data_IF_625354063044
#
_entry.id   IF_625354063044
#
_cell.length_a   1.000
_cell.length_b   1.000
_cell.length_c   1.000
_cell.angle_alpha   90.00
_cell.angle_beta   90.00
_cell.angle_gamma   90.00
#
_symmetry.space_group_name_H-M   'P 1'
#
loop_
_entity.id
_entity.type
_entity.pdbx_description
1 polymer ?
#
# COMPACT_ATOMS: atom_id res chain seq x y z
N UNK A 1 -48.04 15.48 5.48
CA UNK A 1 -46.14 15.26 4.29
C UNK A 1 -45.73 13.94 5.58
N UNK A 2 -45.58 12.48 4.80
CA UNK A 2 -44.75 11.59 5.84
C UNK A 2 -43.51 11.64 5.82
N UNK A 3 -43.16 12.56 6.69
CA UNK A 3 -41.72 12.59 7.40
C UNK A 3 -40.02 11.31 7.00
N UNK A 4 -38.98 11.36 6.65
CA UNK A 4 -38.22 10.24 6.76
C UNK A 4 -38.39 9.59 8.01
N UNK A 5 -37.92 8.11 7.72
CA UNK A 5 -38.14 7.29 9.04
C UNK A 5 -37.57 7.36 10.18
N UNK A 6 -36.53 8.71 10.19
CA UNK A 6 -35.50 8.88 11.15
C UNK A 6 -36.81 10.02 11.87
N UNK A 7 -37.08 10.94 11.18
CA UNK A 7 -38.40 11.88 11.87
C UNK A 7 -39.66 11.13 12.48
N UNK A 8 -39.86 10.22 11.66
CA UNK A 8 -41.49 9.52 12.30
C UNK A 8 -40.78 8.65 13.64
N UNK A 9 -39.78 8.05 13.81
CA UNK A 9 -39.45 7.11 14.80
C UNK A 9 -39.29 7.33 16.18
N UNK A 10 -39.89 7.06 17.12
CA UNK A 10 -39.85 7.04 18.73
C UNK A 10 -38.76 7.03 19.44
N UNK A 11 -37.90 7.53 20.35
CA UNK A 11 -36.82 7.26 20.86
C UNK A 11 -36.53 5.96 20.81
N UNK A 12 -37.68 5.35 21.94
CA UNK A 12 -37.47 4.19 22.27
C UNK A 12 -37.19 2.90 20.86
N UNK A 13 -37.74 3.09 19.96
CA UNK A 13 -37.59 2.60 18.25
C UNK A 13 -35.86 2.74 18.01
N UNK A 14 -35.79 4.19 17.93
CA UNK A 14 -34.39 4.17 17.61
C UNK A 14 -33.14 3.97 18.94
N UNK A 15 -33.63 3.75 20.45
CA UNK A 15 -32.34 3.28 21.38
C UNK A 15 -32.61 1.47 21.16
N UNK A 16 -33.89 0.94 20.90
CA UNK A 16 -33.68 -0.12 20.53
C UNK A 16 -32.77 -0.62 19.00
N UNK A 17 -32.98 0.26 17.96
CA UNK A 17 -31.89 0.41 16.71
C UNK A 17 -30.77 0.12 16.95
N UNK A 18 -30.34 1.02 18.07
CA UNK A 18 -28.86 1.95 17.96
C UNK A 18 -28.27 0.09 19.10
N UNK A 19 -28.84 -0.01 19.91
CA UNK A 19 -29.00 -1.28 20.40
C UNK A 19 -28.18 -2.26 19.47
N UNK A 20 -29.23 -2.61 18.99
CA UNK A 20 -29.00 -3.53 17.58
C UNK A 20 -27.49 -3.62 16.99
N UNK A 21 -27.27 -2.67 16.26
CA UNK A 21 -26.51 -2.22 15.64
C UNK A 21 -25.02 -2.27 16.48
N UNK A 22 -25.10 -1.68 18.23
CA UNK A 22 -24.14 -1.92 19.22
C UNK A 22 -23.76 -3.15 18.87
N UNK A 23 -24.46 -4.29 19.51
CA UNK A 23 -24.20 -5.87 19.86
C UNK A 23 -23.90 -6.23 17.99
N UNK A 24 -24.50 -5.93 16.38
CA UNK A 24 -23.23 -6.11 15.73
C UNK A 24 -22.01 -5.97 15.75
N UNK A 25 -21.99 -4.83 16.01
CA UNK A 25 -19.95 -4.12 16.42
C UNK A 25 -19.77 -4.94 17.18
N UNK A 26 -19.98 -4.89 18.39
CA UNK A 26 -19.39 -5.97 19.29
C UNK A 26 -19.36 -6.88 18.68
N UNK A 27 -19.82 -7.76 18.07
CA UNK A 27 -19.80 -8.80 17.26
C UNK A 27 -18.54 -9.44 16.49
N UNK A 28 -18.62 -7.74 16.09
CA UNK A 28 -17.88 -7.76 14.48
C UNK A 28 -16.29 -8.12 15.20
N UNK A 29 -15.78 -7.15 16.28
CA UNK A 29 -14.84 -7.05 17.26
C UNK A 29 -14.39 -7.94 17.73
N UNK A 30 -15.48 -9.14 18.26
CA UNK A 30 -15.24 -10.54 18.58
C UNK A 30 -15.08 -11.54 17.90
N UNK A 31 -15.32 -11.29 16.44
CA UNK A 31 -15.07 -12.11 15.40
C UNK A 31 -13.23 -11.64 14.76
N UNK A 32 -13.08 -10.62 15.11
CA UNK A 32 -11.58 -10.26 14.79
C UNK A 32 -10.79 -10.50 15.86
N UNK A 33 -10.93 -10.40 17.17
CA UNK A 33 -10.10 -10.20 18.12
C UNK A 33 -10.10 -11.78 18.87
N UNK A 34 -11.02 -12.94 18.38
CA UNK A 34 -10.97 -14.07 19.28
C UNK A 34 -11.17 -15.15 17.92
N UNK A 35 -11.59 -14.97 16.75
CA UNK A 35 -11.21 -16.02 15.80
C UNK A 35 -10.04 -15.43 14.61
N UNK A 36 -10.27 -14.27 14.20
CA UNK A 36 -9.23 -14.25 12.96
C UNK A 36 -7.36 -13.90 13.84
N UNK A 37 -6.66 -14.67 12.88
CA UNK A 37 -5.67 -14.69 13.63
C UNK A 37 -4.89 -12.94 13.02
N UNK A 38 -3.43 -12.85 13.17
CA UNK A 38 -2.75 -11.98 12.97
C UNK A 38 -2.75 -11.59 11.12
N UNK A 39 -3.32 -10.39 10.90
CA UNK A 39 -3.30 -10.23 9.93
C UNK A 39 -2.69 -10.94 8.38
N UNK A 40 -1.27 -10.58 8.83
CA UNK A 40 -0.48 -10.87 8.05
C UNK A 40 0.82 -11.54 9.26
N UNK A 41 2.11 -12.18 8.45
CA UNK A 41 3.00 -12.87 8.81
C UNK A 41 4.38 -12.72 8.42
N UNK A 42 5.27 -12.07 9.18
CA UNK A 42 7.02 -12.01 8.51
C UNK A 42 7.89 -13.03 8.67
N UNK A 43 8.01 -13.42 8.29
CA UNK A 43 9.32 -14.24 7.61
C UNK A 43 10.39 -14.25 7.43
N UNK A 44 11.51 -14.14 8.00
CA UNK A 44 13.14 -14.02 7.77
C UNK A 44 13.69 -14.48 7.11
N UNK A 45 14.20 -14.90 5.75
CA UNK A 45 15.12 -15.80 5.05
C UNK A 45 16.83 -15.21 4.58
N UNK A 46 17.42 -16.02 4.96
CA UNK A 46 19.09 -15.85 4.70
C UNK A 46 19.06 -16.40 3.15
N UNK A 47 19.73 -15.33 2.56
CA UNK A 47 20.00 -16.22 0.95
C UNK A 47 21.30 -17.07 1.01
N UNK A 48 21.06 -18.27 0.75
CA UNK A 48 22.09 -19.36 0.56
C UNK A 48 23.35 -18.84 -0.83
N UNK A 49 24.70 -18.83 -0.28
CA UNK A 49 25.27 -18.40 -1.79
C UNK A 49 25.91 -19.81 -2.11
N UNK A 50 25.22 -19.50 -3.72
CA UNK A 50 25.36 -20.46 -3.94
C UNK A 50 26.79 -20.47 -5.25
N UNK A 51 27.31 -21.08 -5.59
CA UNK A 51 28.49 -21.23 -6.69
C UNK A 51 27.73 -21.86 -8.46
N UNK A 52 27.84 -20.97 -8.89
CA UNK A 52 27.63 -21.05 -10.75
C UNK A 52 28.93 -21.53 -11.02
N UNK A 53 29.52 -22.91 -11.10
CA UNK A 53 30.42 -23.38 -11.83
C UNK A 53 29.93 -23.92 -12.71
N UNK A 54 31.13 -22.96 -13.57
CA UNK A 54 30.16 -23.31 -15.17
C UNK A 54 31.04 -24.67 -15.70
N UNK A 55 30.38 -25.35 -15.65
CA UNK A 55 30.23 -26.96 -16.20
C UNK A 55 29.71 -27.20 -17.09
N UNK A 56 30.21 -27.01 -18.58
CA UNK A 56 30.21 -27.24 -19.96
C UNK A 56 28.40 -28.13 -20.30
N UNK A 57 27.52 -27.23 -20.63
CA UNK A 57 26.54 -28.15 -21.38
C UNK A 57 25.00 -28.02 -20.25
N UNK A 58 25.11 -27.79 -19.39
CA UNK A 58 23.75 -27.60 -18.65
C UNK A 58 23.17 -26.86 -18.21
N UNK A 59 22.66 -25.78 -18.59
CA UNK A 59 21.63 -24.23 -17.90
C UNK A 59 20.94 -25.18 -17.11
N UNK A 60 21.72 -25.43 -15.66
CA UNK A 60 20.80 -25.45 -14.34
C UNK A 60 20.66 -23.85 -14.03
N UNK A 61 19.64 -23.35 -14.47
CA UNK A 61 19.14 -21.83 -14.61
C UNK A 61 18.73 -21.42 -12.92
N UNK A 62 18.68 -22.77 -12.21
CA UNK A 62 17.79 -22.21 -10.79
C UNK A 62 18.87 -23.23 -9.83
N UNK A 63 18.83 -22.46 -8.64
CA UNK A 63 20.05 -23.33 -7.72
C UNK A 63 19.30 -22.95 -6.37
N UNK A 64 18.89 -24.53 -6.07
CA UNK A 64 18.14 -25.06 -4.79
C UNK A 64 19.11 -24.64 -3.83
N UNK A 65 18.72 -23.65 -2.79
CA UNK A 65 19.43 -23.35 -1.38
C UNK A 65 19.51 -24.88 -0.49
N UNK A 66 18.30 -25.87 -0.63
CA UNK A 66 18.77 -27.28 0.37
C UNK A 66 17.94 -28.29 -0.30
N UNK A 67 18.40 -29.62 -0.20
CA UNK A 67 17.11 -30.63 -0.83
C UNK A 67 18.36 -31.31 -1.26
N UNK A 68 17.96 -32.13 -2.25
CA UNK A 68 18.37 -33.42 -3.02
C UNK A 68 19.72 -32.81 -4.09
N UNK A 69 18.71 -31.75 -5.13
CA UNK A 69 19.57 -30.86 -5.73
C UNK A 69 20.09 -29.78 -5.72
N UNK A 70 20.53 -29.89 -4.11
CA UNK A 70 21.30 -28.34 -3.74
C UNK A 70 22.11 -28.06 -4.20
N UNK A 71 22.59 -26.63 -4.27
CA UNK A 71 23.67 -25.96 -5.24
C UNK A 71 25.29 -26.35 -4.27
N UNK A 72 26.16 -26.16 -4.78
CA UNK A 72 27.27 -26.09 -3.81
C UNK A 72 27.27 -24.83 -3.50
N UNK A 73 27.56 -24.85 -1.92
CA UNK A 73 27.42 -23.51 -1.18
C UNK A 73 28.58 -23.03 -0.25
N UNK A 74 28.80 -21.88 -0.46
CA UNK A 74 30.06 -21.47 0.45
C UNK A 74 29.14 -20.25 1.71
N UNK A 75 30.07 -20.46 2.83
CA UNK A 75 29.81 -20.17 3.97
C UNK A 75 29.93 -18.16 4.21
N UNK A 76 31.67 -18.32 3.59
CA UNK A 76 31.93 -16.64 3.74
C UNK A 76 32.62 -16.65 2.38
N UNK A 77 32.97 -15.09 2.24
CA UNK A 77 33.25 -14.92 0.72
C UNK A 77 34.70 -14.78 0.89
N UNK A 78 35.76 -15.31 2.23
CA UNK A 78 37.28 -15.81 1.91
C UNK A 78 37.11 -17.12 1.39
N UNK A 79 36.16 -18.07 1.67
CA UNK A 79 36.44 -19.64 0.73
C UNK A 79 36.37 -19.32 -0.68
N UNK A 80 35.52 -18.41 -1.04
CA UNK A 80 35.45 -17.78 -2.77
C UNK A 80 36.60 -17.45 -3.26
N UNK A 81 37.81 -17.05 -2.16
CA UNK A 81 38.84 -16.07 -2.79
C UNK A 81 39.39 -17.37 -2.49
N UNK A 82 39.69 -18.28 -1.27
CA UNK A 82 40.53 -19.34 -2.00
C UNK A 82 40.43 -20.69 -2.99
N UNK A 83 39.27 -20.54 -3.30
CA UNK A 83 38.43 -21.02 -4.62
C UNK A 83 38.88 -20.74 -5.61
N UNK A 84 39.14 -18.85 -5.75
CA UNK A 84 39.21 -18.64 -7.37
C UNK A 84 38.09 -17.85 -8.09
N UNK A 85 36.85 -17.71 -7.34
CA UNK A 85 35.63 -17.67 -7.33
C UNK A 85 35.26 -16.48 -7.47
N UNK A 86 34.58 -16.02 -8.89
CA UNK A 86 34.47 -14.39 -9.54
C UNK A 86 32.87 -14.09 -9.24
N UNK A 87 32.77 -12.74 -8.40
CA UNK A 87 31.39 -12.11 -7.78
C UNK A 87 30.52 -12.40 -8.60
N UNK A 88 30.59 -12.55 -9.98
CA UNK A 88 29.21 -12.85 -11.21
C UNK A 88 29.11 -14.49 -11.18
N UNK A 89 29.61 -15.24 -10.92
CA UNK A 89 29.49 -16.85 -10.49
C UNK A 89 28.83 -16.84 -9.55
N UNK A 90 28.76 -16.14 -8.40
CA UNK A 90 27.88 -16.26 -7.20
C UNK A 90 26.25 -16.02 -7.39
N UNK A 91 25.38 -16.85 -6.91
CA UNK A 91 24.16 -16.97 -6.43
C UNK A 91 23.65 -16.96 -5.18
N UNK A 92 22.66 -15.55 -4.98
CA UNK A 92 21.97 -15.70 -3.60
C UNK A 92 20.88 -16.86 -4.08
N UNK A 93 20.62 -17.76 -3.38
CA UNK A 93 19.36 -17.89 -3.69
C UNK A 93 18.50 -18.33 -2.20
N UNK A 94 17.03 -17.68 -2.29
CA UNK A 94 16.26 -18.21 -1.29
C UNK A 94 15.20 -19.27 -1.98
N UNK A 95 14.45 -19.94 -1.10
CA UNK A 95 13.39 -20.92 -1.61
C UNK A 95 12.38 -20.52 -0.73
N UNK A 96 11.33 -19.90 -1.03
CA UNK A 96 9.79 -19.73 -0.47
C UNK A 96 8.83 -20.91 -0.61
N UNK A 97 8.20 -21.66 0.47
CA UNK A 97 8.23 -21.09 1.74
C UNK A 97 9.55 -21.84 2.38
N UNK A 98 9.61 -21.54 3.79
CA UNK A 98 11.13 -22.78 4.20
C UNK A 98 11.02 -24.01 4.07
N UNK A 99 11.64 -24.90 4.73
CA UNK A 99 12.01 -26.44 4.32
C UNK A 99 10.50 -26.93 5.38
N UNK A 100 9.89 -28.09 4.45
CA UNK A 100 8.71 -28.84 5.05
C UNK A 100 7.49 -27.68 5.41
N UNK A 101 7.67 -26.82 4.63
CA UNK A 101 6.37 -25.99 4.29
C UNK A 101 5.54 -25.78 3.15
N UNK A 102 4.78 -25.12 2.90
CA UNK A 102 3.68 -25.25 1.69
C UNK A 102 3.39 -23.56 1.43
N UNK A 103 3.41 -22.92 -0.04
CA UNK A 103 2.66 -21.77 0.08
C UNK A 103 1.19 -22.05 -0.45
N UNK A 104 0.05 -21.54 0.21
CA UNK A 104 -0.98 -21.56 -0.67
C UNK A 104 -1.94 -20.60 -0.79
N UNK A 105 -2.94 -20.56 -1.98
CA UNK A 105 -3.66 -19.30 -2.06
C UNK A 105 -4.93 -18.59 -1.53
N UNK A 106 -4.95 -18.97 -0.06
CA UNK A 106 -5.05 -18.23 1.24
C UNK A 106 -4.45 -16.91 1.61
N UNK A 107 -3.06 -17.10 0.92
CA UNK A 107 -2.04 -15.89 1.17
C UNK A 107 -2.19 -14.89 0.81
N UNK A 108 -3.52 -14.70 -0.66
CA UNK A 108 -3.60 -14.01 -1.31
C UNK A 108 -2.50 -13.02 -1.81
N UNK A 109 -1.47 -12.34 -1.18
CA UNK A 109 -0.56 -11.72 -1.82
C UNK A 109 0.87 -12.15 -0.99
N UNK A 110 1.85 -11.71 -2.11
CA UNK A 110 3.23 -11.86 -1.29
C UNK A 110 4.15 -10.97 -1.86
N UNK A 111 4.78 -10.06 -0.24
CA UNK A 111 5.33 -8.82 -0.61
C UNK A 111 6.99 -9.79 0.25
N UNK A 112 7.84 -9.12 -0.65
CA UNK A 112 9.14 -9.12 -0.18
C UNK A 112 9.88 -8.50 -0.34
N UNK A 113 10.59 -8.03 1.03
CA UNK A 113 11.66 -7.07 1.36
C UNK A 113 12.82 -7.75 1.15
N UNK A 114 13.42 -6.21 0.72
CA UNK A 114 14.99 -6.80 0.10
C UNK A 114 16.49 -5.79 1.74
N UNK A 115 16.96 -6.64 2.16
CA UNK A 115 17.96 -5.93 3.36
C UNK A 115 19.47 -6.56 2.77
N UNK A 116 20.27 -5.80 2.82
CA UNK A 116 21.86 -6.05 2.31
C UNK A 116 22.71 -6.20 3.87
N UNK A 117 23.40 -6.86 4.11
CA UNK A 117 24.41 -6.78 5.05
C UNK A 117 25.78 -6.64 4.68
N UNK A 118 25.58 -5.26 5.11
CA UNK A 118 26.95 -4.78 4.31
C UNK A 118 28.36 -4.73 5.71
N UNK A 119 29.40 -5.08 5.36
CA UNK A 119 30.56 -4.81 5.98
C UNK A 119 31.44 -3.44 5.66
N UNK A 120 31.81 -3.27 6.77
CA UNK A 120 32.71 -1.54 6.79
C UNK A 120 34.08 -1.74 6.65
N UNK A 121 34.51 -1.54 5.54
CA UNK A 121 35.99 -1.35 4.89
C UNK A 121 36.85 -0.43 5.09
N UNK A 122 37.94 -0.38 5.12
CA UNK A 122 38.46 1.33 4.95
C UNK A 122 39.01 1.26 3.09
N UNK A 123 39.06 0.04 2.60
CA UNK A 123 39.20 -0.04 1.20
C UNK A 123 38.07 0.13 0.14
N UNK A 124 37.23 0.32 0.83
CA UNK A 124 35.93 -0.17 0.24
C UNK A 124 34.45 0.18 0.52
N UNK A 125 34.51 1.44 0.85
CA UNK A 125 33.01 2.11 1.70
C UNK A 125 32.47 2.59 0.60
N UNK A 126 31.06 2.80 1.06
CA UNK A 126 29.94 3.28 0.08
C UNK A 126 30.24 4.47 0.54
N UNK A 127 29.85 4.99 -1.47
CA UNK A 127 30.17 6.67 -1.48
C UNK A 127 28.81 7.11 -0.20
N UNK A 128 28.84 8.68 0.13
CA UNK A 128 28.06 9.20 1.18
C UNK A 128 26.89 9.81 0.80
N UNK A 129 26.85 9.91 -0.75
CA UNK A 129 25.59 10.05 -1.74
C UNK A 129 24.72 8.91 -1.84
N UNK A 130 24.90 8.09 -1.49
CA UNK A 130 24.58 6.75 -1.71
C UNK A 130 24.97 5.88 -3.21
N UNK A 131 24.90 4.54 -2.88
CA UNK A 131 25.47 3.67 -4.03
C UNK A 131 24.13 3.13 -5.05
N UNK A 132 24.45 2.72 -6.25
CA UNK A 132 23.46 2.34 -6.74
C UNK A 132 23.84 0.65 -7.03
N UNK A 133 23.11 0.01 -6.32
CA UNK A 133 23.22 -1.69 -6.52
C UNK A 133 22.34 -1.93 -7.67
N UNK A 134 22.98 -2.72 -8.78
CA UNK A 134 22.38 -3.69 -9.81
C UNK A 134 21.85 -5.42 -9.64
N UNK A 135 20.64 -5.15 -9.53
CA UNK A 135 20.13 -6.91 -8.70
C UNK A 135 19.55 -7.42 -10.27
N UNK A 136 20.27 -8.58 -10.39
CA UNK A 136 19.70 -9.58 -11.63
C UNK A 136 18.90 -10.31 -11.23
N UNK A 137 17.20 -10.29 -10.74
CA UNK A 137 17.03 -11.52 -10.21
C UNK A 137 15.99 -12.31 -11.31
N UNK A 138 15.71 -13.63 -10.78
CA UNK A 138 14.84 -14.44 -11.13
C UNK A 138 14.10 -15.12 -10.22
N UNK A 139 12.71 -15.23 -10.68
CA UNK A 139 11.74 -15.76 -9.77
C UNK A 139 10.82 -16.86 -10.57
N UNK A 140 11.28 -17.96 -9.75
CA UNK A 140 10.51 -19.12 -10.20
C UNK A 140 9.41 -20.00 -9.22
N UNK A 141 8.92 -20.76 -10.29
CA UNK A 141 7.71 -21.24 -8.93
C UNK A 141 7.86 -22.75 -9.08
N UNK A 142 6.89 -24.04 -8.74
CA UNK A 142 6.71 -25.15 -9.14
C UNK A 142 5.59 -25.48 -8.24
N UNK A 143 5.34 -26.59 -8.07
CA UNK A 143 3.85 -27.11 -7.50
C UNK A 143 4.34 -28.42 -6.69
N UNK A 144 4.75 -28.93 -7.63
CA UNK A 144 5.38 -30.75 -7.08
C UNK A 144 7.01 -30.42 -6.46
N UNK A 145 7.32 -30.99 -5.81
CA UNK A 145 9.14 -31.36 -5.68
C UNK A 145 9.53 -31.64 -6.53
N UNK A 146 9.28 -32.40 -7.05
CA UNK A 146 9.90 -33.32 -8.53
C UNK A 146 9.90 -32.54 -9.64
N UNK A 147 8.90 -31.84 -9.78
CA UNK A 147 8.69 -30.96 -10.73
C UNK A 147 10.03 -29.85 -11.38
N UNK A 148 10.33 -29.69 -12.69
CA UNK A 148 10.89 -28.80 -12.41
C UNK A 148 10.76 -27.29 -12.45
N UNK A 149 11.72 -26.38 -12.27
CA UNK A 149 11.10 -24.74 -11.62
C UNK A 149 10.93 -24.20 -13.54
N UNK A 150 9.53 -23.92 -13.01
CA UNK A 150 9.28 -22.69 -13.97
C UNK A 150 9.08 -21.13 -13.82
N UNK A 151 9.77 -20.26 -14.97
CA UNK A 151 10.31 -18.92 -14.24
C UNK A 151 8.84 -18.27 -14.93
N UNK A 152 8.33 -17.34 -13.54
CA UNK A 152 7.90 -16.24 -13.87
C UNK A 152 8.20 -14.97 -14.11
N UNK A 153 9.26 -14.37 -13.83
CA UNK A 153 10.17 -12.94 -14.38
C UNK A 153 11.20 -13.35 -14.03
N UNK A 154 11.97 -12.38 -14.60
CA UNK A 154 13.53 -12.28 -14.49
C UNK A 154 14.01 -10.66 -15.03
N UNK A 155 14.28 -10.08 -14.55
CA UNK A 155 14.74 -8.65 -14.60
C UNK A 155 15.99 -8.10 -14.09
N UNK A 156 16.80 -7.14 -14.30
CA UNK A 156 17.42 -6.47 -13.92
C UNK A 156 17.05 -5.44 -13.09
N UNK A 157 17.05 -5.22 -12.14
CA UNK A 157 16.83 -4.10 -11.06
C UNK A 157 17.49 -3.07 -10.86
N UNK A 158 17.90 -1.66 -10.88
CA UNK A 158 18.52 -0.84 -9.81
C UNK A 158 17.75 -0.69 -9.21
N UNK A 159 18.93 -0.19 -7.42
CA UNK A 159 18.40 0.14 -6.20
C UNK A 159 19.13 0.72 -5.71
N UNK A 160 18.77 2.19 -4.82
CA UNK A 160 19.83 3.26 -3.96
C UNK A 160 20.00 1.97 -2.98
N UNK A 161 21.12 2.20 -2.60
CA UNK A 161 21.34 1.85 -1.16
C UNK A 161 21.39 2.90 -0.64
N UNK A 162 20.68 3.36 0.46
CA UNK A 162 20.87 4.34 1.16
C UNK A 162 21.65 3.40 2.84
N UNK A 163 22.54 3.76 3.08
CA UNK A 163 23.18 3.13 4.01
C UNK A 163 24.15 4.26 5.03
N UNK A 164 23.91 4.22 6.51
CA UNK A 164 24.43 5.14 7.77
C UNK A 164 25.50 3.78 8.13
N UNK A 165 27.17 4.82 8.82
CA UNK A 165 27.58 4.01 9.64
C UNK A 165 27.84 4.76 10.46
N UNK A 166 26.97 4.62 11.91
CA UNK A 166 26.96 5.23 13.42
C UNK A 166 28.44 5.42 13.87
N UNK A 167 29.23 4.39 13.60
CA UNK A 167 30.22 4.69 14.16
C UNK A 167 31.80 5.60 13.79
N UNK A 168 32.36 5.99 14.20
CA UNK A 168 33.75 6.36 13.54
C UNK A 168 34.17 5.82 12.68
N UNK A 169 34.58 6.25 11.63
CA UNK A 169 35.58 5.11 10.00
C UNK A 169 36.53 5.67 11.14
N UNK A 170 37.43 4.52 11.71
CA UNK A 170 38.66 4.18 12.34
C UNK A 170 38.64 2.20 12.13
N UNK A 171 40.32 2.17 11.88
CA UNK A 171 40.63 0.87 11.69
C UNK A 171 39.87 0.01 12.86
N UNK A 172 39.68 0.40 13.78
CA UNK A 172 39.21 -0.61 15.28
C UNK A 172 38.07 -0.83 14.95
N UNK A 173 37.03 0.17 14.09
CA UNK A 173 35.78 -0.60 13.52
C UNK A 173 35.27 -1.01 12.24
N UNK A 174 36.32 -1.58 11.43
CA UNK A 174 36.60 -2.39 10.67
C UNK A 174 35.57 -4.16 11.19
N UNK A 175 34.74 -4.40 9.76
CA UNK A 175 34.16 -5.39 9.90
C UNK A 175 32.52 -5.33 10.44
N UNK A 176 32.02 -4.28 11.37
CA UNK A 176 31.24 -3.54 11.70
C UNK A 176 30.06 -3.46 10.64
N UNK A 177 28.76 -3.60 10.75
CA UNK A 177 27.87 -3.52 9.70
C UNK A 177 27.53 -2.35 9.96
N UNK A 178 26.81 -2.08 8.64
CA UNK A 178 26.18 -0.27 8.16
C UNK A 178 24.52 -0.66 8.50
N UNK A 179 24.49 0.11 8.99
CA UNK A 179 22.81 0.45 8.99
C UNK A 179 22.08 0.84 7.56
N UNK A 180 21.40 -0.33 6.79
CA UNK A 180 20.56 0.27 5.45
C UNK A 180 19.47 0.31 5.76
N UNK A 181 18.89 1.13 4.99
CA UNK A 181 17.43 1.35 4.91
C UNK A 181 16.72 -0.07 4.33
N UNK A 182 15.36 -0.29 4.25
CA UNK A 182 14.81 -1.65 3.59
C UNK A 182 14.25 -1.35 2.36
N UNK A 183 14.78 -2.12 1.12
CA UNK A 183 14.15 -1.67 0.17
C UNK A 183 13.14 -2.83 -0.62
N UNK A 184 12.28 -2.08 -0.88
CA UNK A 184 11.14 -2.98 -1.65
C UNK A 184 11.40 -3.78 -2.68
N UNK A 185 11.64 -5.11 -2.93
CA UNK A 185 12.09 -6.31 -3.88
C UNK A 185 11.25 -6.77 -4.97
N UNK A 186 10.06 -7.13 -3.94
CA UNK A 186 9.29 -8.20 -4.96
C UNK A 186 7.69 -8.46 -4.24
N UNK A 187 6.61 -7.79 -5.55
CA UNK A 187 5.54 -7.84 -4.53
C UNK A 187 4.18 -8.77 -5.53
N UNK A 188 3.91 -9.69 -5.06
CA UNK A 188 2.95 -10.67 -5.98
C UNK A 188 1.43 -10.65 -5.54
N UNK A 189 0.54 -10.20 -6.25
CA UNK A 189 -1.06 -9.52 -5.86
C UNK A 189 -2.00 -11.30 -5.82
N UNK A 190 -0.87 -12.24 -5.84
CA UNK A 190 -1.66 -13.90 -6.32
C UNK A 190 -0.50 -14.76 -5.70
N UNK A 191 -0.58 -15.85 -5.07
CA UNK A 191 -0.05 -16.72 -4.16
C UNK A 191 -0.22 -18.36 -4.85
N UNK A 192 -0.48 -18.14 -5.93
CA UNK A 192 -1.13 -19.57 -6.90
C UNK A 192 -0.67 -20.82 -6.43
N UNK A 193 0.98 -20.74 -6.60
CA UNK A 193 1.62 -22.01 -6.45
C UNK A 193 2.43 -22.39 -5.09
N UNK A 194 2.25 -23.88 -4.42
CA UNK A 194 3.28 -24.22 -3.56
C UNK A 194 4.76 -23.74 -2.77
N UNK A 195 5.50 -23.63 -4.33
CA UNK A 195 6.50 -23.22 -3.87
C UNK A 195 7.43 -22.22 -4.59
N UNK A 196 8.26 -21.30 -4.52
CA UNK A 196 8.60 -20.73 -5.17
C UNK A 196 10.41 -20.34 -4.93
N UNK A 197 11.33 -20.22 -5.95
CA UNK A 197 13.03 -19.66 -5.82
C UNK A 197 12.83 -18.56 -6.21
N UNK A 198 13.81 -17.76 -5.72
CA UNK A 198 14.37 -16.69 -6.13
C UNK A 198 15.89 -16.27 -6.01
N UNK A 199 16.26 -16.21 -7.20
CA UNK A 199 17.64 -16.61 -7.64
C UNK A 199 18.35 -14.53 -7.67
N UNK A 200 19.55 -14.62 -7.19
CA UNK A 200 19.61 -12.95 -7.01
C UNK A 200 21.21 -12.79 -7.36
N UNK A 201 21.30 -12.29 -8.48
CA UNK A 201 23.21 -12.19 -8.86
C UNK A 201 23.31 -10.61 -8.74
N UNK A 202 24.39 -10.27 -8.29
CA UNK A 202 25.27 -9.43 -8.30
C UNK A 202 26.54 -9.15 -9.05
N UNK A 203 25.79 -8.10 -10.58
CA UNK A 203 26.76 -8.83 -11.83
C UNK A 203 27.78 -7.33 -11.64
N UNK A 204 29.07 -7.54 -11.54
CA UNK A 204 30.07 -6.74 -11.77
C UNK A 204 30.95 -6.46 -12.82
N UNK A 205 30.82 -5.14 -12.93
CA UNK A 205 31.66 -4.69 -14.60
C UNK A 205 31.97 -3.69 -14.18
N UNK A 206 33.53 -3.22 -14.29
CA UNK A 206 34.26 -2.11 -13.90
C UNK A 206 34.26 -1.31 -15.17
N UNK A 207 34.06 -1.67 -16.27
CA UNK A 207 33.85 -1.05 -17.26
C UNK A 207 32.75 0.21 -17.73
N UNK A 208 30.97 -0.78 -17.29
CA UNK A 208 30.36 0.20 -16.88
C UNK A 208 30.31 0.30 -16.06
N UNK A 209 31.37 0.48 -14.68
CA UNK A 209 31.20 0.94 -13.67
C UNK A 209 29.45 0.25 -12.35
N UNK A 210 29.02 -1.07 -12.75
CA UNK A 210 28.23 -1.65 -12.50
C UNK A 210 29.08 -2.32 -11.41
N UNK A 211 27.79 -2.07 -10.08
CA UNK A 211 28.55 -2.87 -8.98
C UNK A 211 29.53 -2.56 -8.29
N UNK A 212 30.51 -1.31 -8.50
CA UNK A 212 31.84 -0.34 -7.91
C UNK A 212 31.18 -0.17 -6.89
N UNK A 213 32.23 -0.15 -5.77
CA UNK A 213 31.79 0.70 -4.41
C UNK A 213 30.87 0.64 -3.60
N UNK A 214 30.10 -0.65 -3.64
CA UNK A 214 28.74 -0.80 -2.83
C UNK A 214 29.02 -1.22 -1.41
N UNK A 215 30.44 -1.40 -0.97
CA UNK A 215 30.88 -1.84 -0.33
C UNK A 215 31.03 -3.23 -0.08
N UNK A 216 31.69 -4.18 1.29
CA UNK A 216 31.34 -5.61 1.53
C UNK A 216 30.34 -5.79 1.92
N UNK A 217 29.54 -6.94 0.87
CA UNK A 217 28.50 -7.22 0.46
C UNK A 217 28.68 -8.60 2.16
N UNK A 218 28.24 -9.24 3.11
CA UNK A 218 28.46 -10.31 3.55
C UNK A 218 27.31 -10.87 3.81
N UNK A 219 26.06 -10.81 3.56
CA UNK A 219 24.94 -11.58 3.76
C UNK A 219 23.50 -10.59 2.78
N UNK A 220 22.46 -11.35 2.37
CA UNK A 220 21.60 -10.53 2.29
C UNK A 220 20.22 -11.61 2.67
N UNK A 221 19.51 -10.55 3.22
CA UNK A 221 18.23 -11.18 3.98
C UNK A 221 17.26 -10.63 3.07
N UNK A 222 16.11 -11.37 3.21
CA UNK A 222 14.40 -11.64 2.46
C UNK A 222 13.48 -11.54 3.81
N UNK A 223 12.73 -10.24 3.65
CA UNK A 223 11.95 -10.77 4.74
C UNK A 223 10.31 -11.01 3.67
N UNK A 224 9.81 -12.15 3.69
CA UNK A 224 8.64 -12.85 3.26
C UNK A 224 7.54 -12.54 3.60
N UNK A 225 6.79 -11.27 3.39
CA UNK A 225 5.54 -10.87 4.24
C UNK A 225 3.91 -10.65 3.02
N UNK A 226 3.42 -12.07 4.09
CA UNK A 226 2.36 -12.53 3.34
C UNK A 226 1.37 -12.66 3.96
N UNK A 227 -0.16 -12.55 3.88
CA UNK A 227 -1.23 -12.51 4.33
C UNK A 227 -1.72 -13.64 5.08
N UNK A 228 -2.02 -14.06 6.18
CA UNK A 228 -1.99 -15.01 7.07
C UNK A 228 -3.67 -16.03 6.23
N UNK A 229 -3.27 -17.16 5.69
CA UNK A 229 -4.43 -18.01 5.54
C UNK A 229 -6.21 -18.14 6.24
N UNK A 230 -5.53 -18.07 7.92
CA UNK A 230 -6.84 -18.04 8.78
C UNK A 230 -7.62 -16.65 8.87
N UNK A 231 -6.70 -15.01 8.80
CA UNK A 231 -7.24 -14.27 8.70
C UNK A 231 -8.18 -14.16 7.39
N UNK A 232 -7.78 -14.41 5.97
CA UNK A 232 -8.05 -14.41 4.89
C UNK A 232 -9.74 -15.34 4.98
N UNK A 233 -9.55 -16.23 5.49
CA UNK A 233 -10.93 -17.16 5.59
C UNK A 233 -12.22 -15.87 6.41
N UNK A 234 -11.85 -15.71 7.74
CA UNK A 234 -12.43 -14.96 8.46
C UNK A 234 -13.00 -13.77 7.47
N UNK A 235 -12.08 -13.17 6.91
CA UNK A 235 -12.29 -11.68 5.99
C UNK A 235 -13.28 -12.20 5.12
N UNK A 236 -12.90 -13.07 4.25
CA UNK A 236 -14.10 -13.63 3.03
C UNK A 236 -15.25 -14.24 3.91
N UNK A 237 -15.26 -14.81 4.90
CA UNK A 237 -16.62 -15.37 5.52
C UNK A 237 -17.95 -14.30 5.77
N UNK A 238 -16.78 -13.20 6.51
CA UNK A 238 -17.44 -11.61 6.99
C UNK A 238 -18.21 -10.61 6.12
N UNK A 239 -17.24 -10.57 4.43
CA UNK A 239 -17.83 -10.03 3.43
C UNK A 239 -19.10 -10.57 2.75
N UNK A 240 -19.07 -12.35 2.64
CA UNK A 240 -20.16 -13.02 2.02
C UNK A 240 -21.18 -12.90 2.66
N UNK A 241 -21.10 -12.37 4.21
CA UNK A 241 -22.44 -12.68 4.94
C UNK A 241 -22.86 -11.33 4.88
N UNK A 242 -21.59 -10.05 5.05
CA UNK A 242 -22.88 -8.69 4.87
C UNK A 242 -23.06 -7.89 3.53
N UNK A 243 -23.00 -9.08 2.36
CA UNK A 243 -23.09 -8.74 1.00
C UNK A 243 -24.66 -9.06 0.85
N UNK A 244 -25.02 -9.91 1.12
CA UNK A 244 -26.83 -9.95 1.07
C UNK A 244 -27.66 -9.18 2.23
N UNK A 245 -27.30 -8.39 3.12
CA UNK A 245 -27.73 -7.67 4.02
C UNK A 245 -27.40 -6.02 3.71
N UNK A 246 -26.54 -6.22 3.00
CA UNK A 246 -26.33 -4.67 2.52
C UNK A 246 -27.39 -4.41 1.19
N UNK A 247 -26.95 -5.40 -0.14
CA UNK A 247 -28.17 -5.68 -1.06
C UNK A 247 -29.44 -5.23 -0.82
N UNK A 248 -29.98 -5.96 0.10
CA UNK A 248 -31.59 -6.33 0.58
C UNK A 248 -31.86 -4.69 1.00
N UNK A 249 -31.12 -4.09 1.82
CA UNK A 249 -31.07 -2.80 2.49
C UNK A 249 -31.23 -1.82 1.40
N UNK A 250 -29.95 -2.16 0.40
CA UNK A 250 -30.34 -1.23 -0.57
C UNK A 250 -30.90 -1.15 -1.58
N UNK A 251 -31.90 -2.58 -1.78
CA UNK A 251 -32.77 -2.74 -2.63
C UNK A 251 -33.86 -1.77 -2.18
N UNK A 252 -34.23 -2.20 -0.89
CA UNK A 252 -35.55 -1.97 -0.31
C UNK A 252 -35.49 -0.05 0.12
N UNK A 253 -34.66 -0.08 0.20
CA UNK A 253 -33.96 1.51 0.14
C UNK A 253 -34.63 2.34 -0.88
N UNK A 254 -34.21 2.12 -1.78
CA UNK A 254 -34.33 3.23 -3.30
C UNK A 254 -35.62 2.30 -3.64
N UNK A 255 -36.33 1.32 -3.83
CA UNK A 255 -37.86 0.97 -3.74
C UNK A 255 -38.69 1.90 -2.92
N UNK A 256 -38.25 1.96 -1.98
CA UNK A 256 -39.16 3.13 -0.77
C UNK A 256 -38.86 4.50 -1.48
N UNK A 257 -38.12 4.90 -2.34
CA UNK A 257 -37.84 6.36 -2.48
C UNK A 257 -39.07 6.30 -4.11
N UNK A 258 -38.40 5.64 -4.97
CA UNK A 258 -39.08 5.44 -6.12
C UNK A 258 -40.77 5.62 -5.99
N UNK A 259 -41.68 4.64 -4.55
CA UNK A 259 -42.86 4.82 -4.38
C UNK A 259 -43.23 6.17 -4.07
N UNK A 260 -42.68 7.00 -3.85
CA UNK A 260 -43.31 8.34 -3.50
C UNK A 260 -43.61 9.20 -4.62
N UNK A 261 -44.50 9.78 -4.61
CA UNK A 261 -44.75 10.74 -5.75
C UNK A 261 -43.78 12.16 -5.57
N UNK A 262 -42.83 12.68 -4.96
CA UNK A 262 -41.62 13.28 -5.41
C UNK A 262 -40.24 12.71 -6.14
N UNK A 263 -39.52 13.68 -6.72
CA UNK A 263 -38.37 13.18 -7.45
C UNK A 263 -37.35 13.12 -5.99
N UNK A 264 -36.46 12.33 -5.87
CA UNK A 264 -35.55 11.92 -5.20
C UNK A 264 -34.60 12.45 -4.77
N UNK A 265 -34.54 13.23 -3.76
CA UNK A 265 -33.70 14.56 -3.57
C UNK A 265 -31.65 14.08 -3.29
N UNK A 266 -31.05 15.14 -3.03
CA UNK A 266 -29.75 14.74 -3.49
C UNK A 266 -29.30 14.40 -2.29
N UNK A 267 -29.72 14.32 -1.29
CA UNK A 267 -29.36 13.52 -0.22
C UNK A 267 -29.52 11.95 -0.18
N UNK A 268 -30.90 11.70 -0.60
CA UNK A 268 -31.29 10.32 -0.60
C UNK A 268 -30.45 9.61 -2.20
N UNK A 269 -30.13 10.21 -3.19
CA UNK A 269 -29.02 9.89 -4.03
C UNK A 269 -27.47 9.30 -3.31
N UNK A 270 -27.50 10.40 -2.43
CA UNK A 270 -25.63 10.33 -2.13
C UNK A 270 -25.82 9.11 -0.87
N UNK A 271 -26.82 9.05 -0.47
CA UNK A 271 -26.61 7.36 0.19
C UNK A 271 -27.34 6.74 -0.56
N UNK A 272 -27.91 6.49 -1.68
CA UNK A 272 -28.11 5.58 -2.62
C UNK A 272 -26.54 5.08 -3.00
N UNK A 273 -25.88 6.24 -3.56
CA UNK A 273 -24.74 5.50 -4.17
C UNK A 273 -23.47 5.22 -3.24
N UNK A 274 -23.18 5.92 -1.77
CA UNK A 274 -22.61 5.23 -1.05
C UNK A 274 -22.94 3.67 -0.50
N UNK A 275 -23.94 3.15 -0.51
CA UNK A 275 -24.93 1.48 -0.38
C UNK A 275 -24.24 0.85 -1.73
N UNK A 276 -24.30 1.52 -2.45
CA UNK A 276 -23.38 0.89 -4.24
C UNK A 276 -22.53 0.48 -3.31
N UNK A 277 -21.47 1.86 -3.50
CA UNK A 277 -20.05 1.57 -3.57
C UNK A 277 -19.45 1.00 -2.12
N UNK A 278 -20.03 0.51 -1.10
CA UNK A 278 -20.41 -0.46 0.08
C UNK A 278 -20.49 -1.71 -0.33
N UNK A 279 -21.56 -1.93 -1.11
CA UNK A 279 -21.72 -3.45 -2.04
C UNK A 279 -20.71 -3.31 -2.70
N UNK A 280 -20.12 -2.88 -3.51
CA UNK A 280 -19.21 -3.32 -4.01
C UNK A 280 -17.71 -3.25 -3.61
N UNK A 281 -17.25 -3.08 -2.28
CA UNK A 281 -16.54 -3.10 -1.70
C UNK A 281 -16.31 -5.09 -1.01
N UNK A 282 -17.82 -4.96 -0.74
CA UNK A 282 -18.29 -6.57 0.19
C UNK A 282 -18.62 -7.12 -0.78
N UNK A 283 -18.60 -7.47 -2.01
CA UNK A 283 -18.95 -8.22 -3.33
C UNK A 283 -17.43 -9.15 -3.34
N UNK A 284 -17.50 -10.50 -2.72
CA UNK A 284 -16.09 -11.27 -1.73
C UNK A 284 -15.85 -12.02 -3.49
N UNK A 285 -15.53 -11.05 -4.43
CA UNK A 285 -14.77 -11.33 -5.40
C UNK A 285 -13.29 -12.30 -5.59
N UNK A 286 -12.66 -11.96 -4.23
CA UNK A 286 -11.43 -12.76 -3.90
C UNK A 286 -11.47 -14.34 -3.94
N UNK A 287 -12.82 -14.81 -3.86
CA UNK A 287 -13.32 -16.19 -3.51
C UNK A 287 -12.54 -16.69 -5.02
N UNK A 288 -12.61 -15.99 -5.72
CA UNK A 288 -12.11 -16.57 -7.59
C UNK A 288 -10.38 -16.71 -7.46
N UNK A 289 -9.80 -15.75 -6.31
CA UNK A 289 -8.22 -15.95 -6.43
C UNK A 289 -7.63 -17.02 -5.64
N UNK A 290 -8.60 -17.60 -4.95
CA UNK A 290 -8.25 -18.80 -4.02
C UNK A 290 -8.25 -20.08 -5.95
N UNK A 291 -9.17 -20.44 -6.42
CA UNK A 291 -9.22 -21.54 -7.46
C UNK A 291 -8.13 -20.89 -9.09
N UNK A 292 -8.49 -19.61 -9.07
CA UNK A 292 -7.37 -18.98 -10.33
C UNK A 292 -6.55 -17.91 -10.09
N UNK A 293 -5.28 -18.21 -10.84
CA UNK A 293 -4.23 -17.07 -10.53
C UNK A 293 -4.69 -15.86 -11.16
N UNK A 294 -5.03 -15.00 -10.38
CA UNK A 294 -5.03 -13.34 -10.88
C UNK A 294 -4.72 -12.33 -10.23
N UNK A 295 -3.89 -12.00 -10.55
CA UNK A 295 -2.45 -11.03 -10.32
C UNK A 295 -3.18 -9.77 -9.57
N UNK A 296 -4.26 -8.90 -10.29
CA UNK A 296 -4.82 -7.99 -10.30
C UNK A 296 -5.62 -7.97 -9.54
N UNK A 297 -5.60 -8.56 -8.22
CA UNK A 297 -6.73 -8.96 -7.22
C UNK A 297 -6.54 -7.65 -5.92
N UNK A 298 -5.49 -7.34 -5.70
CA UNK A 298 -5.03 -6.44 -5.43
C UNK A 298 -5.36 -4.89 -5.75
N UNK A 299 -5.32 -4.53 -7.07
CA UNK A 299 -5.17 -3.22 -7.87
C UNK A 299 -6.39 -3.34 -7.82
N UNK A 300 -7.55 -4.16 -7.99
CA UNK A 300 -9.16 -4.15 -8.12
C UNK A 300 -9.42 -4.15 -6.58
N UNK A 301 -8.68 -4.71 -5.35
CA UNK A 301 -9.31 -4.38 -3.73
C UNK A 301 -8.95 -2.65 -3.94
N UNK A 302 -7.77 -2.33 -4.00
CA UNK A 302 -7.86 -0.49 -4.34
C UNK A 302 -8.78 0.43 -4.66
N UNK A 303 -9.03 0.16 -6.12
CA UNK A 303 -9.89 0.67 -6.62
C UNK A 303 -10.71 0.75 -6.08
N UNK A 304 -11.58 -0.49 -5.39
CA UNK A 304 -13.19 -0.53 -5.13
C UNK A 304 -13.11 0.27 -3.12
N UNK A 305 -11.85 0.00 -2.87
CA UNK A 305 -11.58 1.04 -1.07
C UNK A 305 -11.56 2.57 -1.84
N UNK A 306 -10.76 2.92 -2.70
CA UNK A 306 -10.77 4.68 -3.52
C UNK A 306 -12.03 4.54 -3.52
N UNK A 307 -12.98 4.57 -4.57
CA UNK A 307 -14.41 4.50 -4.66
C UNK A 307 -15.13 5.03 -3.78
N UNK A 308 -14.99 4.24 -2.37
CA UNK A 308 -16.18 3.71 -1.30
C UNK A 308 -15.42 5.29 -0.64
N UNK A 309 -13.93 5.31 -0.70
CA UNK A 309 -13.72 6.97 0.51
C UNK A 309 -13.93 8.24 -0.40
N UNK A 310 -13.96 7.89 -1.58
CA UNK A 310 -14.58 9.05 -2.51
C UNK A 310 -15.41 8.98 -2.31
N UNK A 311 -16.95 8.22 -1.86
CA UNK A 311 -17.98 8.30 -2.49
C UNK A 311 -18.79 8.81 -0.59
N UNK A 312 -18.12 8.49 0.43
CA UNK A 312 -18.14 8.74 1.52
C UNK A 312 -17.46 10.31 1.81
N UNK A 313 -16.24 11.09 1.84
CA UNK A 313 -15.92 11.88 1.99
C UNK A 313 -17.00 12.91 0.89
N UNK A 314 -18.05 12.57 0.03
CA UNK A 314 -18.57 13.39 -0.71
C UNK A 314 -19.84 13.24 0.14
N UNK A 315 -20.22 12.27 0.64
CA UNK A 315 -21.44 12.43 1.32
C UNK A 315 -21.53 13.46 2.61
N UNK A 316 -20.23 13.10 3.31
CA UNK A 316 -20.42 13.93 4.85
C UNK A 316 -20.05 15.30 4.20
N UNK A 317 -19.66 15.95 2.97
CA UNK A 317 -19.62 17.26 2.74
C UNK A 317 -21.07 18.09 1.92
N UNK A 318 -21.79 16.96 1.89
CA UNK A 318 -22.56 17.21 1.48
C UNK A 318 -24.26 17.34 2.28
N UNK A 319 -24.00 16.21 3.09
CA UNK A 319 -24.61 16.39 4.46
C UNK A 319 -24.22 17.50 4.61
N UNK A 320 -23.20 18.05 5.33
CA UNK A 320 -22.76 18.97 6.66
C UNK A 320 -23.58 20.30 5.28
N UNK A 321 -23.33 20.38 4.11
CA UNK A 321 -23.69 21.48 3.74
C UNK A 321 -25.35 21.72 3.59
N UNK A 322 -26.08 20.73 2.95
CA UNK A 322 -27.56 21.11 2.91
C UNK A 322 -27.82 20.85 4.29
N UNK A 323 -27.48 20.45 5.30
CA UNK A 323 -28.27 20.97 6.72
C UNK A 323 -28.08 22.04 7.14
N UNK A 324 -26.61 23.05 6.83
CA UNK A 324 -26.45 24.49 7.29
C UNK A 324 -26.75 25.30 6.83
N UNK A 325 -27.31 25.43 4.94
CA UNK A 325 -27.79 25.47 3.86
C UNK A 325 -29.17 26.61 3.95
N UNK A 326 -29.25 28.04 3.81
CA UNK A 326 -30.37 28.50 3.83
C UNK A 326 -31.20 27.92 2.34
N UNK A 327 -32.88 27.57 2.34
CA UNK A 327 -33.36 27.26 1.54
C UNK A 327 -33.30 27.38 -0.18
N UNK A 328 -32.44 28.90 -0.48
CA UNK A 328 -32.63 28.99 -1.75
C UNK A 328 -32.01 28.25 -2.41
N UNK A 329 -30.70 27.53 -2.09
CA UNK A 329 -29.38 26.50 -2.88
C UNK A 329 -29.73 25.51 -3.10
N UNK A 330 -30.80 24.95 -1.98
CA UNK A 330 -30.83 23.41 -2.10
C UNK A 330 -30.99 22.46 -2.82
N UNK A 331 -30.19 21.16 -3.03
CA UNK A 331 -30.55 19.97 -3.78
C UNK A 331 -29.74 20.54 -5.44
N UNK A 332 -29.24 21.37 -5.58
CA UNK A 332 -27.91 21.89 -6.93
C UNK A 332 -26.83 21.28 -6.59
N UNK A 333 -26.72 20.26 -6.88
CA UNK A 333 -25.49 19.33 -7.35
C UNK A 333 -23.92 20.22 -7.38
N UNK A 334 -24.53 21.24 -8.70
CA UNK A 334 -23.43 22.55 -9.45
C UNK A 334 -23.36 23.79 -7.89
N UNK A 335 -23.80 23.39 -6.65
CA UNK A 335 -23.47 24.27 -5.77
C UNK A 335 -22.24 23.94 -4.98
N UNK A 336 -22.28 22.29 -5.02
CA UNK A 336 -21.19 21.56 -3.94
C UNK A 336 -20.23 21.53 -4.91
N UNK A 337 -20.15 21.85 -6.72
CA UNK A 337 -18.85 21.24 -6.91
C UNK A 337 -17.41 21.70 -7.12
N UNK A 338 -17.68 22.88 -5.76
CA UNK A 338 -16.14 23.50 -5.51
C UNK A 338 -15.68 22.76 -4.29
N UNK A 339 -16.21 22.60 -3.58
CA UNK A 339 -16.57 21.15 -2.34
C UNK A 339 -15.81 20.17 -2.71
N UNK A 340 -16.37 19.15 -3.65
CA UNK A 340 -16.43 17.99 -4.47
C UNK A 340 -15.23 17.75 -5.32
N UNK A 341 -15.12 18.85 -6.28
CA UNK A 341 -14.46 18.87 -6.74
C UNK A 341 -12.67 18.67 -6.35
N UNK A 342 -12.25 19.36 -5.47
CA UNK A 342 -11.17 18.71 -4.68
C UNK A 342 -10.82 16.97 -4.18
N UNK A 343 -12.30 16.52 -3.97
CA UNK A 343 -12.07 15.08 -3.57
C UNK A 343 -11.87 14.39 -4.82
N UNK A 344 -12.67 14.57 -6.25
CA UNK A 344 -12.67 13.42 -7.00
C UNK A 344 -11.05 14.02 -7.65
N UNK A 345 -10.52 15.36 -7.69
CA UNK A 345 -9.72 15.39 -8.38
C UNK A 345 -8.56 14.40 -7.45
N UNK A 346 -8.14 14.63 -6.02
CA UNK A 346 -7.82 14.58 -5.31
C UNK A 346 -7.49 12.50 -5.41
N UNK A 347 -8.32 11.76 -5.43
CA UNK A 347 -8.97 10.69 -6.00
C UNK A 347 -8.38 10.11 -7.35
N UNK A 348 -8.81 10.54 -8.26
CA UNK A 348 -8.14 10.42 -9.45
C UNK A 348 -6.56 10.48 -9.81
N UNK A 349 -5.90 11.19 -8.97
CA UNK A 349 -4.55 11.38 -9.19
C UNK A 349 -3.90 10.49 -8.02
N UNK A 350 -4.46 9.75 -7.12
CA UNK A 350 -4.16 8.76 -6.05
C UNK A 350 -4.47 7.34 -6.94
N UNK A 351 -5.33 7.33 -7.61
CA UNK A 351 -5.78 6.29 -8.79
C UNK A 351 -4.99 5.96 -9.74
N UNK A 352 -4.27 7.58 -10.43
CA UNK A 352 -3.22 7.36 -11.42
C UNK A 352 -1.69 6.55 -10.71
N UNK A 353 -1.73 7.54 -9.36
CA UNK A 353 -0.54 6.46 -8.50
C UNK A 353 -0.66 5.20 -8.53
N UNK A 354 -1.47 4.63 -7.82
CA UNK A 354 -2.14 3.01 -8.02
C UNK A 354 -1.82 2.42 -9.27
N UNK A 355 -2.12 2.96 -10.34
CA UNK A 355 -2.46 2.40 -11.85
C UNK A 355 -0.67 1.84 -11.93
N UNK A 356 0.05 3.05 -11.78
CA UNK A 356 1.89 3.50 -11.97
C UNK A 356 2.60 2.50 -11.12
N UNK A 357 2.59 2.12 -9.35
CA UNK A 357 3.04 1.58 -8.85
C UNK A 357 2.38 -0.25 -9.46
N UNK A 358 1.33 -0.42 -8.88
CA UNK A 358 0.79 -1.64 -9.04
C UNK A 358 -0.03 -2.54 -10.21
N UNK A 359 -0.07 -1.44 -11.20
CA UNK A 359 -0.23 -1.77 -12.45
C UNK A 359 0.94 -2.12 -13.39
N UNK A 360 1.68 -1.52 -12.72
CA UNK A 360 3.12 -1.65 -13.50
C UNK A 360 3.70 -3.26 -13.05
N UNK A 361 3.61 -3.41 -11.61
CA UNK A 361 3.90 -4.49 -10.96
C UNK A 361 3.45 -5.71 -11.49
N UNK A 362 2.17 -5.72 -12.07
CA UNK A 362 1.27 -7.07 -12.56
C UNK A 362 2.71 -7.52 -13.69
N UNK A 363 3.15 -6.77 -14.89
CA UNK A 363 4.46 -7.03 -15.51
C UNK A 363 5.48 -7.56 -14.96
N UNK A 364 6.04 -6.60 -14.68
CA UNK A 364 6.96 -6.73 -13.37
C UNK A 364 6.98 -6.97 -11.98
N UNK A 365 7.03 -7.77 -11.10
CA UNK A 365 6.57 -8.18 -10.31
C UNK A 365 7.79 -7.16 -9.07
N UNK A 366 9.01 -6.76 -9.58
CA UNK A 366 9.99 -6.61 -8.79
C UNK A 366 10.43 -5.05 -9.66
N UNK A 367 9.26 -4.30 -9.96
CA UNK A 367 9.13 -2.88 -10.29
C UNK A 367 8.75 -2.30 -8.96
N UNK A 368 9.51 -1.25 -8.67
CA UNK A 368 9.12 0.25 -7.36
C UNK A 368 9.51 1.38 -8.01
N UNK A 369 8.21 2.32 -8.46
CA UNK A 369 8.32 3.67 -8.50
C UNK A 369 9.23 4.61 -7.78
N UNK A 370 9.47 3.92 -6.24
CA UNK A 370 10.67 4.81 -5.30
C UNK A 370 12.11 4.26 -6.01
N UNK A 371 12.00 2.82 -6.73
CA UNK A 371 13.75 3.06 -7.22
C UNK A 371 14.23 4.17 -8.26
N UNK A 372 13.33 5.02 -9.25
CA UNK A 372 13.81 6.29 -9.65
C UNK A 372 13.51 7.83 -8.66
N UNK A 373 14.66 8.51 -9.10
CA UNK A 373 14.63 9.72 -8.89
C UNK A 373 13.17 10.46 -9.03
N UNK A 374 13.13 10.11 -10.77
CA UNK A 374 12.29 10.79 -11.02
C UNK A 374 10.51 10.15 -11.01
N UNK A 375 10.22 8.84 -10.45
CA UNK A 375 9.66 8.02 -10.06
C UNK A 375 8.84 8.85 -8.97
N UNK A 376 10.04 8.62 -7.88
CA UNK A 376 9.62 9.32 -6.77
C UNK A 376 9.43 10.38 -6.42
N UNK A 377 9.96 11.98 -7.30
CA UNK A 377 9.31 13.22 -7.18
C UNK A 377 7.86 12.80 -7.68
N UNK A 378 7.49 12.42 -8.93
CA UNK A 378 6.22 11.87 -9.22
C UNK A 378 5.30 11.54 -8.36
N UNK A 379 5.12 10.55 -7.53
CA UNK A 379 4.79 9.62 -6.76
C UNK A 379 4.70 10.62 -5.46
N UNK A 380 5.44 11.30 -4.88
CA UNK A 380 5.15 12.43 -3.95
C UNK A 380 4.49 13.56 -4.39
N UNK A 381 5.06 13.98 -5.54
CA UNK A 381 3.57 14.84 -6.11
C UNK A 381 2.07 14.53 -6.54
N UNK A 382 2.01 13.20 -6.79
CA UNK A 382 0.43 12.55 -6.69
C UNK A 382 0.30 11.84 -5.84
N UNK A 383 0.90 12.29 -4.41
CA UNK A 383 0.40 12.12 -3.10
C UNK A 383 0.08 13.24 -2.52
N UNK A 384 0.81 14.49 -2.76
CA UNK A 384 0.99 15.68 -1.70
C UNK A 384 0.20 16.70 -2.60
N UNK A 385 -0.38 16.53 -3.92
CA UNK A 385 -1.04 17.38 -4.50
C UNK A 385 -2.57 17.59 -3.97
N UNK A 386 -3.09 16.31 -3.40
CA UNK A 386 -4.20 16.25 -2.94
C UNK A 386 -4.41 16.89 -1.69
N UNK A 387 -3.69 16.78 -0.58
CA UNK A 387 -3.68 17.25 0.16
C UNK A 387 -3.11 18.43 0.20
N UNK A 388 -2.09 19.50 -0.64
CA UNK A 388 -2.19 21.13 -0.67
C UNK A 388 -3.12 21.58 -1.19
N UNK A 389 -3.81 20.60 -2.26
CA UNK A 389 -5.24 21.46 -2.62
C UNK A 389 -6.42 22.02 -1.64
N UNK A 390 -6.57 20.52 -0.58
CA UNK A 390 -7.61 20.58 0.54
C UNK A 390 -6.92 21.79 1.31
N UNK A 391 -6.30 21.82 1.41
CA UNK A 391 -5.60 22.62 2.85
C UNK A 391 -5.31 23.61 2.00
N UNK A 392 -5.01 24.02 1.15
CA UNK A 392 -5.17 25.35 0.63
C UNK A 392 -6.39 26.04 0.83
N UNK A 393 -7.48 25.27 0.21
CA UNK A 393 -8.70 25.58 0.21
C UNK A 393 -9.65 26.05 1.51
N UNK A 394 -9.10 25.02 2.20
CA UNK A 394 -9.16 24.69 3.54
C UNK A 394 -8.68 26.31 4.61
N UNK A 395 -7.31 26.90 4.30
CA UNK A 395 -7.18 27.87 4.80
C UNK A 395 -7.88 29.17 4.09
N UNK A 396 -8.34 28.97 2.90
CA UNK A 396 -9.26 30.42 1.92
C UNK A 396 -10.30 30.52 2.86
N UNK A 397 -11.14 28.95 2.62
CA UNK A 397 -12.33 29.06 3.38
C UNK A 397 -12.55 29.73 4.95
N UNK A 398 -11.71 29.27 5.73
CA UNK A 398 -11.20 30.20 7.40
C UNK A 398 -10.70 31.62 7.16
N UNK A 399 -10.27 31.87 5.89
CA UNK A 399 -10.15 33.56 5.96
C UNK A 399 -11.45 34.26 5.37
N UNK A 400 -12.67 33.66 4.60
CA UNK A 400 -13.84 33.93 4.18
C UNK A 400 -14.85 33.69 5.42
N UNK A 401 -14.96 32.57 7.02
CA UNK A 401 -15.47 32.90 7.59
C UNK A 401 -15.32 33.76 8.75
N UNK A 402 -14.38 34.56 8.81
CA UNK A 402 -14.18 35.51 9.68
C UNK A 402 -15.20 36.77 9.85
N UNK A 403 -16.34 36.91 10.40
CA UNK A 403 -17.52 38.21 10.57
C UNK A 403 -15.78 39.23 10.80
N UNK A 404 -16.72 40.49 10.35
CA UNK A 404 -15.92 41.83 10.77
C UNK A 404 -15.09 42.34 12.09
N UNK A 405 -15.15 43.17 12.07
CA UNK A 405 -13.91 43.60 13.06
C UNK A 405 -15.11 43.98 14.36
N UNK A 406 -14.74 44.05 15.69
CA UNK A 406 -15.82 44.47 16.57
C UNK A 406 -15.99 45.63 17.14
N UNK A 407 -17.46 46.15 17.38
CA UNK A 407 -17.75 47.77 17.00
C UNK A 407 -16.71 48.54 17.46
N UNK A 408 -16.49 50.07 17.28
CA UNK A 408 -15.78 51.14 18.07
C UNK A 408 -17.10 51.35 19.27
N UNK A 409 -16.87 51.24 20.34
CA UNK A 409 -17.02 51.54 22.05
C UNK A 409 -16.40 53.24 21.26
N UNK A 410 -17.52 54.31 21.41
CA UNK A 410 -17.40 56.01 21.60
C UNK A 410 -17.49 55.87 22.86
N UNK A 411 -15.53 56.62 23.14
CA UNK A 411 -15.61 56.76 24.70
C UNK A 411 -16.34 58.39 24.33
N UNK A 412 -17.08 58.99 25.18
CA UNK A 412 -17.70 60.84 25.15
C UNK A 412 -16.43 61.58 26.19
N UNK A 413 -15.52 61.47 25.76
CA UNK A 413 -14.46 62.38 27.02
C UNK A 413 -13.23 62.88 25.79
N UNK A 414 -14.03 63.56 24.74
CA UNK A 414 -12.76 64.39 23.74
C UNK A 414 -13.56 65.34 23.34
N UNK A 415 -14.37 66.19 24.16
CA UNK A 415 -14.35 67.79 23.71
C UNK A 415 -14.15 68.54 24.32
N UNK A 416 -12.65 68.99 24.37
CA UNK A 416 -12.29 70.14 24.95
C UNK A 416 -10.84 70.34 24.73
N UNK A 417 -10.25 70.65 23.20
CA UNK A 417 -9.09 71.79 23.08
C UNK A 417 -8.95 71.87 21.61
N UNK A 418 -8.82 73.47 21.42
CA UNK A 418 -8.45 73.99 20.53
C UNK A 418 -8.85 74.21 19.06
N UNK A 419 -9.58 75.27 18.99
CA UNK A 419 -9.95 76.25 17.87
C UNK A 419 -9.10 77.37 18.29
N UNK A 420 -8.06 77.75 17.24
CA UNK A 420 -7.52 79.26 17.44
C UNK A 420 -6.57 78.49 16.11
N UNK A 421 -6.37 79.96 14.81
CA UNK A 421 -5.65 80.56 13.78
C UNK A 421 -5.77 79.44 12.57
N UNK A 422 -5.98 80.10 11.57
CA UNK A 422 -5.74 81.12 11.34
C UNK A 422 -6.89 81.52 9.48
N UNK A 423 -7.01 82.88 9.24
CA UNK A 423 -7.72 83.34 8.37
C UNK A 423 -8.86 82.92 7.74
#
# INVERSE_FOLDING_TARGET
MAGAIIENMSTKKLVIVGVILLLFQVLSFLVGGLFAPSPTTAIHYVATKCVDVRKHNQQSKWFMPWGPHQCEKIRDFSEAMAMRIQANDIVFAVHIPLPNKEMSPWFQFMLVILQFDIAFNLNNQIAEDGAMVTIDVGLAYRDDILSEWTEIAHSRELRKLSCNFTAPKKPENEGRHYDCDLMPFLELGSVAHKYYLVNIRLPVNERKRVNVGIGEIKDIQLVGIHQNGGFTKVWFAMKTFLTPSILIIMVWYWRRITLMTRPPVLLEKMIFALGISMTFINIPVEWFSVGFNWTWMLLFGDIRQGIFYTMLLSFWIIFCGEHMMDQAERNRFAVYWKQVGPIVFGSFCLFIFDMCERGVQLKNPFYSIWASDVGTELAVSFAFLPLKTSFKKAVRLRRLQQPFPPPTFRDPSKKAFSSASQV
#
